data_IF_313346103295
#
_entry.id   IF_313346103295
#
_cell.length_a   1.000
_cell.length_b   1.000
_cell.length_c   1.000
_cell.angle_alpha   90.00
_cell.angle_beta   90.00
_cell.angle_gamma   90.00
#
_symmetry.space_group_name_H-M   'P 1'
#
loop_
_entity.id
_entity.type
_entity.pdbx_description
1 polymer ?
#
# COMPACT_ATOMS: atom_id res chain seq x y z
N UNK A 1 25.02 -17.42 -33.82
CA UNK A 1 25.53 -16.00 -32.83
C UNK A 1 24.94 -14.83 -32.86
N UNK A 2 25.14 -14.35 -34.16
CA UNK A 2 24.27 -13.06 -34.09
C UNK A 2 22.67 -12.75 -33.65
N UNK A 3 21.69 -13.90 -33.98
CA UNK A 3 20.67 -14.01 -34.20
C UNK A 3 20.25 -14.28 -32.70
N UNK A 4 21.04 -15.33 -31.72
CA UNK A 4 20.93 -15.59 -30.61
C UNK A 4 21.39 -14.51 -29.51
N UNK A 5 22.16 -13.59 -29.65
CA UNK A 5 22.36 -12.45 -28.64
C UNK A 5 20.95 -11.17 -28.56
N UNK A 6 21.00 -10.85 -30.26
CA UNK A 6 19.16 -10.24 -30.36
C UNK A 6 18.29 -10.67 -29.47
N UNK A 7 18.03 -11.89 -29.48
CA UNK A 7 16.91 -12.83 -28.93
C UNK A 7 16.99 -12.76 -27.80
N UNK A 8 17.92 -12.77 -26.99
CA UNK A 8 18.46 -12.66 -25.21
C UNK A 8 18.35 -11.52 -24.96
N UNK A 9 18.81 -10.43 -25.72
CA UNK A 9 19.08 -8.93 -25.74
C UNK A 9 17.29 -8.23 -25.60
N UNK A 10 16.35 -9.04 -26.27
CA UNK A 10 14.92 -8.78 -26.59
C UNK A 10 14.30 -8.96 -25.36
N UNK A 11 14.46 -10.12 -24.78
CA UNK A 11 13.96 -10.79 -23.24
C UNK A 11 14.50 -10.16 -22.10
N UNK A 12 15.70 -9.79 -22.23
CA UNK A 12 15.98 -9.09 -21.10
C UNK A 12 15.37 -7.67 -21.23
N UNK A 13 15.38 -7.11 -22.28
CA UNK A 13 14.52 -5.29 -22.14
C UNK A 13 13.25 -5.47 -21.99
N UNK A 14 12.18 -6.87 -22.38
CA UNK A 14 11.07 -7.01 -21.83
C UNK A 14 10.78 -6.99 -20.44
N UNK A 15 11.75 -7.99 -20.03
CA UNK A 15 11.58 -8.34 -18.32
C UNK A 15 11.68 -7.25 -17.39
N UNK A 16 13.11 -6.30 -18.09
CA UNK A 16 13.10 -4.53 -17.16
C UNK A 16 11.80 -4.24 -17.59
N UNK A 17 11.24 -4.10 -18.82
CA UNK A 17 9.94 -3.02 -19.04
C UNK A 17 8.69 -3.69 -18.09
N UNK A 18 8.28 -5.17 -18.27
CA UNK A 18 7.47 -5.54 -17.21
C UNK A 18 7.76 -4.94 -15.71
N UNK A 19 8.67 -5.21 -15.23
CA UNK A 19 9.02 -5.02 -13.53
C UNK A 19 8.83 -3.57 -13.64
N UNK A 20 9.40 -2.58 -14.84
CA UNK A 20 9.29 -1.18 -14.41
C UNK A 20 7.70 -1.02 -14.76
N UNK A 21 7.02 -1.40 -15.46
CA UNK A 21 5.68 -1.29 -15.39
C UNK A 21 4.61 -1.69 -14.15
N UNK A 22 5.52 -2.65 -13.42
CA UNK A 22 4.79 -3.29 -12.46
C UNK A 22 4.92 -2.40 -11.40
N UNK A 23 5.91 -2.46 -11.08
CA UNK A 23 6.54 -1.09 -10.21
C UNK A 23 5.43 0.06 -9.85
N UNK A 24 5.47 1.10 -11.05
CA UNK A 24 4.94 1.98 -11.30
C UNK A 24 3.19 1.88 -10.70
N UNK A 25 2.44 0.28 -11.55
CA UNK A 25 1.05 0.12 -11.31
C UNK A 25 0.91 -0.53 -9.87
N UNK A 26 1.51 -0.87 -9.02
CA UNK A 26 1.92 -1.22 -7.53
C UNK A 26 2.00 -0.21 -7.21
N UNK A 27 2.79 1.09 -7.35
CA UNK A 27 2.92 2.14 -6.63
C UNK A 27 2.13 3.22 -7.00
N UNK A 28 1.31 2.74 -8.00
CA UNK A 28 0.17 3.79 -7.92
C UNK A 28 -1.46 3.41 -7.41
N UNK A 29 -1.73 2.19 -7.42
CA UNK A 29 -2.52 1.38 -6.71
C UNK A 29 -2.25 1.68 -5.12
N UNK A 30 -1.13 2.06 -4.58
CA UNK A 30 -0.65 2.40 -3.07
C UNK A 30 -1.51 3.82 -2.92
N UNK A 31 -1.11 4.72 -3.96
CA UNK A 31 -1.92 5.82 -3.76
C UNK A 31 -3.16 6.01 -3.35
N UNK A 32 -3.51 5.49 -4.56
CA UNK A 32 -5.56 4.94 -4.50
C UNK A 32 -5.87 4.52 -3.58
N UNK A 33 -5.26 3.60 -3.12
CA UNK A 33 -5.27 2.83 -1.71
C UNK A 33 -5.69 3.11 -0.49
N UNK A 34 -4.46 4.35 -0.12
CA UNK A 34 -4.35 5.42 0.84
C UNK A 34 -5.83 6.91 0.82
N UNK A 35 -5.60 7.30 -0.72
CA UNK A 35 -6.46 8.22 -0.99
C UNK A 35 -7.86 7.76 -1.02
N UNK A 36 -8.40 6.21 -1.00
CA UNK A 36 -9.27 5.87 -0.76
C UNK A 36 -9.74 5.64 0.67
N UNK A 37 -8.69 5.18 1.18
CA UNK A 37 -8.88 5.21 3.37
C UNK A 37 -9.29 6.13 3.65
N UNK A 38 -8.24 7.50 3.13
CA UNK A 38 -8.52 8.36 3.67
C UNK A 38 -10.22 9.06 3.22
N UNK A 39 -10.12 8.89 2.17
CA UNK A 39 -11.70 9.34 2.26
C UNK A 39 -12.59 8.43 2.69
N UNK A 40 -12.83 7.33 3.50
CA UNK A 40 -14.07 6.59 4.06
C UNK A 40 -13.66 6.36 5.12
N UNK A 41 -12.66 6.73 5.62
CA UNK A 41 -11.75 6.57 7.15
C UNK A 41 -13.15 7.45 7.96
N UNK A 42 -13.84 7.05 8.84
CA UNK A 42 -14.60 7.45 10.36
C UNK A 42 -13.69 8.44 10.72
N UNK A 43 -14.48 9.89 10.81
CA UNK A 43 -13.85 10.96 11.56
C UNK A 43 -13.63 10.77 12.81
N UNK A 44 -12.66 10.69 13.60
CA UNK A 44 -12.15 10.77 14.82
C UNK A 44 -12.31 11.67 15.57
N UNK A 45 -12.75 11.37 16.68
CA UNK A 45 -13.13 12.29 17.95
C UNK A 45 -12.08 13.38 18.40
N UNK A 46 -12.57 14.56 18.62
CA UNK A 46 -11.07 15.71 18.89
C UNK A 46 -10.33 14.98 19.88
N UNK A 47 -10.35 14.43 20.90
CA UNK A 47 -9.34 13.67 21.53
C UNK A 47 -8.42 12.87 20.82
N UNK A 48 -8.56 12.59 19.83
CA UNK A 48 -7.29 12.17 19.63
C UNK A 48 -6.44 13.00 18.72
N UNK A 49 -6.61 14.64 18.34
CA UNK A 49 -5.66 15.42 18.01
C UNK A 49 -4.97 15.77 19.32
N UNK A 50 -4.87 15.59 20.66
CA UNK A 50 -4.20 15.88 21.42
C UNK A 50 -3.01 14.34 21.11
N UNK A 51 -1.61 14.59 22.00
CA UNK A 51 -0.65 13.85 21.82
C UNK A 51 -1.00 12.71 22.91
N UNK A 52 -0.92 11.43 23.04
CA UNK A 52 -1.14 10.15 23.17
C UNK A 52 -0.44 10.18 24.61
N UNK A 53 0.10 10.91 25.10
CA UNK A 53 1.18 10.83 26.14
C UNK A 53 0.07 12.20 26.82
N UNK A 54 -0.46 12.96 26.44
CA UNK A 54 -1.07 14.15 27.54
C UNK A 54 -3.03 13.88 27.55
N UNK A 55 -3.26 12.44 26.88
CA UNK A 55 -4.85 11.83 27.16
C UNK A 55 -5.31 11.43 28.28
N UNK A 56 -5.95 11.43 28.86
CA UNK A 56 -6.54 11.26 30.40
C UNK A 56 -6.45 9.74 30.16
N UNK A 57 -6.29 8.59 31.38
CA UNK A 57 -6.49 7.40 30.93
C UNK A 57 -7.70 6.85 30.81
N UNK A 58 -8.53 8.20 30.41
CA UNK A 58 -9.97 7.24 30.47
C UNK A 58 -10.74 7.29 28.75
N UNK A 59 -9.33 7.88 28.58
CA UNK A 59 -9.75 8.41 26.36
C UNK A 59 -10.43 7.34 26.15
N UNK A 60 -11.17 7.46 24.88
CA UNK A 60 -11.57 5.92 24.08
C UNK A 60 -10.59 5.67 23.41
N UNK A 61 -10.42 4.40 22.53
CA UNK A 61 -10.27 3.57 21.84
C UNK A 61 -10.16 3.99 20.45
N UNK A 62 -9.24 3.38 19.88
CA UNK A 62 -9.39 3.83 18.30
C UNK A 62 -10.62 2.97 17.54
N UNK A 63 -12.12 3.03 17.04
CA UNK A 63 -12.97 2.81 16.41
C UNK A 63 -12.28 1.22 15.93
N UNK A 64 -13.11 0.32 15.38
CA UNK A 64 -12.25 -0.86 14.60
C UNK A 64 -12.46 -0.55 13.39
N UNK A 65 -13.56 0.23 12.89
CA UNK A 65 -14.26 0.70 11.95
C UNK A 65 -13.01 1.56 11.09
N UNK A 66 -12.65 2.15 11.92
CA UNK A 66 -10.71 3.19 11.05
C UNK A 66 -9.75 1.81 11.01
N UNK A 67 -9.70 1.13 11.64
CA UNK A 67 -8.56 -0.05 11.15
C UNK A 67 -9.07 -0.88 10.25
N UNK A 68 -10.10 -1.04 10.23
CA UNK A 68 -10.71 -1.98 8.84
C UNK A 68 -10.25 -1.08 7.83
N UNK A 69 -10.53 0.26 7.32
CA UNK A 69 -10.72 1.27 6.56
C UNK A 69 -9.23 1.00 5.99
N UNK A 70 -8.23 0.91 6.93
CA UNK A 70 -6.82 0.54 6.34
C UNK A 70 -6.44 -0.34 6.23
N UNK A 71 -7.32 -1.87 6.28
CA UNK A 71 -7.22 -2.83 6.07
C UNK A 71 -7.49 -3.11 4.83
N UNK A 72 -8.76 -2.26 4.43
CA UNK A 72 -9.52 -3.35 3.44
C UNK A 72 -8.44 -3.45 1.55
N UNK A 73 -7.74 -2.22 1.43
CA UNK A 73 -7.13 -1.85 0.17
C UNK A 73 -5.94 -2.98 0.07
N UNK A 74 -4.90 -3.32 1.20
CA UNK A 74 -4.26 -4.34 1.38
C UNK A 74 -4.81 -5.81 1.11
N UNK A 75 -5.85 -6.01 1.63
CA UNK A 75 -6.71 -7.41 1.68
C UNK A 75 -7.32 -7.23 -0.07
N UNK A 76 -7.64 -6.58 -0.14
CA UNK A 76 -8.07 -6.67 -1.79
C UNK A 76 -6.90 -6.42 -3.06
N UNK A 77 -5.61 -5.90 -2.40
CA UNK A 77 -5.09 -5.95 -3.45
C UNK A 77 -4.08 -7.21 -3.50
N UNK A 78 -3.80 -7.89 -2.12
CA UNK A 78 -2.93 -8.91 -2.11
C UNK A 78 -3.65 -10.33 -2.66
N UNK A 79 -5.34 -10.19 -2.10
CA UNK A 79 -6.32 -11.26 -2.32
C UNK A 79 -6.50 -11.56 -3.92
N UNK A 80 -6.46 -10.28 -4.92
CA UNK A 80 -6.57 -10.15 -6.30
C UNK A 80 -5.01 -10.63 -6.75
N UNK A 81 -4.22 -10.77 -6.08
CA UNK A 81 -2.84 -10.81 -6.65
C UNK A 81 -2.57 -12.45 -6.55
N UNK A 82 -3.15 -12.69 -5.30
CA UNK A 82 -3.03 -14.54 -4.69
C UNK A 82 -3.86 -15.15 -6.19
N UNK A 83 -5.23 -14.97 -6.61
CA UNK A 83 -5.72 -15.50 -7.30
C UNK A 83 -4.96 -15.01 -8.64
N UNK A 84 -4.32 -14.04 -9.12
CA UNK A 84 -4.05 -14.31 -10.62
C UNK A 84 -2.86 -15.08 -10.42
N UNK A 85 -1.82 -14.76 -9.76
CA UNK A 85 -0.47 -15.82 -9.44
C UNK A 85 -1.57 -17.11 -9.60
N UNK A 86 -2.18 -17.48 -8.79
CA UNK A 86 -2.72 -19.13 -9.07
C UNK A 86 -3.07 -19.43 -10.28
N UNK A 87 -4.10 -18.63 -10.78
CA UNK A 87 -4.83 -18.76 -12.20
C UNK A 87 -3.81 -18.59 -13.48
N UNK A 88 -2.71 -17.75 -13.29
CA UNK A 88 -2.12 -17.26 -14.96
C UNK A 88 -0.71 -17.87 -14.79
N UNK A 89 -0.22 -18.06 -13.57
CA UNK A 89 1.30 -18.92 -13.46
C UNK A 89 1.94 -17.46 -13.89
N UNK A 90 1.99 -16.03 -13.94
CA UNK A 90 2.92 -15.18 -14.38
C UNK A 90 4.04 -15.08 -14.34
N UNK A 91 5.06 -14.33 -14.61
CA UNK A 91 6.13 -14.42 -13.52
C UNK A 91 6.21 -13.81 -12.50
N UNK A 92 6.59 -14.62 -11.57
CA UNK A 92 6.56 -14.59 -10.20
C UNK A 92 7.36 -13.26 -9.57
N UNK A 93 8.31 -13.05 -10.57
CA UNK A 93 9.10 -11.62 -10.45
C UNK A 93 8.40 -10.40 -10.33
N UNK A 94 8.06 -10.38 -11.45
CA UNK A 94 7.03 -8.91 -12.11
C UNK A 94 6.07 -9.31 -10.85
N UNK A 95 5.09 -9.76 -10.77
CA UNK A 95 3.85 -9.94 -9.77
C UNK A 95 4.79 -9.78 -8.11
N UNK A 96 5.99 -9.73 -7.61
CA UNK A 96 6.20 -9.63 -6.45
C UNK A 96 6.74 -8.15 -6.41
N UNK A 97 7.59 -7.58 -7.87
CA UNK A 97 7.89 -6.52 -8.02
C UNK A 97 6.40 -4.93 -7.67
N UNK A 98 5.53 -5.84 -8.22
CA UNK A 98 3.92 -4.72 -8.01
C UNK A 98 3.81 -5.36 -6.87
N UNK A 99 3.35 -5.90 -6.19
CA UNK A 99 3.19 -6.10 -4.17
C UNK A 99 3.87 -5.47 -3.47
N UNK A 100 5.50 -5.54 -4.22
CA UNK A 100 6.41 -4.83 -3.20
C UNK A 100 6.16 -3.36 -2.85
N UNK A 101 5.90 -3.00 -4.62
CA UNK A 101 5.90 -1.22 -4.50
C UNK A 101 4.60 -0.56 -4.01
N UNK A 102 3.56 -1.51 -4.07
CA UNK A 102 2.06 -1.39 -3.30
C UNK A 102 2.51 -1.29 -1.92
N UNK A 103 2.91 -2.07 -1.23
CA UNK A 103 3.30 -2.12 0.38
C UNK A 103 4.13 -1.26 0.77
N UNK A 104 5.04 -0.66 -0.30
CA UNK A 104 6.39 0.03 -0.02
C UNK A 104 5.53 1.94 0.19
N UNK A 105 4.56 2.35 -0.81
CA UNK A 105 3.18 3.69 -1.19
C UNK A 105 2.82 3.22 -0.56
N UNK A 106 1.90 2.28 0.12
CA UNK A 106 0.70 2.33 0.81
C UNK A 106 0.77 2.25 2.18
N UNK A 107 1.77 1.95 2.46
CA UNK A 107 2.32 1.61 3.88
C UNK A 107 2.91 2.56 4.39
N UNK A 108 3.81 3.47 3.72
CA UNK A 108 4.57 4.90 3.77
C UNK A 108 2.97 5.59 4.61
N UNK A 109 2.57 6.20 3.08
CA UNK A 109 1.04 7.16 3.40
C UNK A 109 0.35 6.33 4.65
N UNK A 110 -0.17 5.37 4.52
CA UNK A 110 -0.95 4.76 5.65
C UNK A 110 -0.39 5.11 7.18
N UNK A 111 0.74 4.78 7.23
CA UNK A 111 1.60 5.04 8.46
C UNK A 111 1.80 6.45 8.73
N UNK A 112 1.98 7.15 8.13
CA UNK A 112 1.88 8.42 8.21
C UNK A 112 0.66 9.51 8.64
N UNK A 113 -0.35 8.68 7.49
CA UNK A 113 -1.31 9.25 8.23
C UNK A 113 -2.31 8.92 9.59
N UNK A 114 -2.06 7.86 9.44
CA UNK A 114 -2.62 7.22 10.86
C UNK A 114 -1.38 7.47 12.38
N UNK A 115 -0.32 7.89 11.97
CA UNK A 115 0.41 8.73 12.75
C UNK A 115 -0.46 10.40 13.29
N UNK A 116 -0.84 10.51 11.98
CA UNK A 116 -1.73 12.12 12.36
C UNK A 116 -2.83 11.62 12.89
N UNK A 117 -3.74 10.77 12.71
CA UNK A 117 -4.90 10.82 13.14
C UNK A 117 -4.65 10.13 14.51
N UNK A 118 -4.05 9.21 14.88
CA UNK A 118 -4.20 8.77 16.24
C UNK A 118 -2.89 8.88 17.03
N UNK A 119 -1.49 9.88 16.30
CA UNK A 119 -0.94 10.31 17.46
C UNK A 119 -0.64 11.63 18.27
N UNK A 120 -1.95 12.46 17.09
CA UNK A 120 -1.90 13.46 18.18
C UNK A 120 -0.95 14.70 17.49
N UNK A 121 -1.20 15.78 17.21
CA UNK A 121 -0.22 16.93 16.36
C UNK A 121 -1.15 18.06 17.46
N UNK A 122 -0.88 18.02 18.83
CA UNK A 122 -0.55 19.56 19.22
C UNK A 122 0.43 20.36 18.99
N UNK A 123 0.67 21.41 18.50
CA UNK A 123 1.94 22.49 18.98
C UNK A 123 1.67 22.84 20.22
N UNK A 124 2.92 22.14 20.88
CA UNK A 124 2.91 22.54 22.13
C UNK A 124 3.33 24.54 22.05
#
# INVERSE_FOLDING_TARGET
MHNENRGETNRELLELLLTSVALVVGGALGVVGAVWALRVAPDLPSIFAVPVRDRGASAPDVPVTYWLTWLIPPIAVYGCYGLIVWAARPSTWVSVCAVGSFTAVYGLLASLWISIDVGGFSPG
#
